data_IF_108930362486
#
_entry.id   IF_108930362486
#
_cell.length_a   1.000
_cell.length_b   1.000
_cell.length_c   1.000
_cell.angle_alpha   90.00
_cell.angle_beta   90.00
_cell.angle_gamma   90.00
#
_symmetry.space_group_name_H-M   'P 1'
#
loop_
_entity.id
_entity.type
_entity.pdbx_description
1 polymer ?
#
# COMPACT_ATOMS: atom_id res chain seq x y z
N UNK A 1 4.76 -1.82 -11.36
CA UNK A 1 3.70 -2.84 -10.82
C UNK A 1 2.05 -2.57 -11.44
N UNK A 2 1.31 -3.41 -11.75
CA UNK A 2 0.14 -3.40 -12.26
C UNK A 2 -0.75 -4.07 -11.65
N UNK A 3 -1.89 -3.26 -11.57
CA UNK A 3 -2.95 -3.62 -10.52
C UNK A 3 -3.29 -4.73 -10.61
N UNK A 4 -3.35 -5.98 -11.78
CA UNK A 4 -3.59 -7.42 -11.67
C UNK A 4 -2.66 -7.90 -11.09
N UNK A 5 -1.52 -7.70 -10.67
CA UNK A 5 -0.46 -8.42 -9.31
C UNK A 5 -0.90 -8.22 -7.80
N UNK A 6 -1.69 -7.47 -7.89
CA UNK A 6 -2.00 -7.20 -6.56
C UNK A 6 -2.91 -8.13 -6.23
N UNK A 7 -3.98 -8.04 -7.36
CA UNK A 7 -5.02 -9.19 -6.98
C UNK A 7 -4.14 -10.80 -7.21
N UNK A 8 -3.29 -11.10 -8.27
CA UNK A 8 -2.79 -12.23 -7.77
C UNK A 8 -1.85 -12.42 -6.76
N UNK A 9 -1.41 -11.84 -5.84
CA UNK A 9 -0.65 -11.66 -4.35
C UNK A 9 -1.34 -11.73 -3.55
N UNK A 10 -2.58 -11.32 -3.71
CA UNK A 10 -3.53 -10.76 -2.12
C UNK A 10 -3.29 -9.75 -1.95
N UNK A 11 -2.63 -8.82 -2.33
CA UNK A 11 -1.87 -7.54 -1.71
C UNK A 11 -3.35 -6.31 -1.39
N UNK A 12 -3.38 -6.57 -0.13
CA UNK A 12 -4.02 -5.66 0.37
C UNK A 12 -4.38 -4.01 0.54
N UNK A 13 -2.75 -4.06 0.64
CA UNK A 13 -1.81 -2.59 0.89
C UNK A 13 -0.84 -2.56 0.17
N UNK A 14 -0.48 -1.13 0.23
CA UNK A 14 0.92 -0.44 -0.80
C UNK A 14 2.50 -1.45 -0.18
N UNK A 15 2.15 -1.93 1.00
CA UNK A 15 3.77 -2.37 1.35
C UNK A 15 3.75 -3.60 0.89
N UNK A 16 2.26 -4.42 1.28
CA UNK A 16 2.33 -6.04 0.31
C UNK A 16 2.93 -6.05 -0.88
N UNK A 17 2.13 -5.25 -1.72
CA UNK A 17 2.68 -5.20 -3.18
C UNK A 17 3.70 -4.87 -3.39
N UNK A 18 4.61 -4.13 -2.94
CA UNK A 18 6.14 -3.94 -3.38
C UNK A 18 6.51 -4.83 -2.88
N UNK A 19 6.82 -6.12 -2.13
CA UNK A 19 7.02 -7.00 -1.86
C UNK A 19 7.98 -7.45 -2.67
N UNK A 20 6.95 -7.55 -3.51
CA UNK A 20 6.85 -7.96 -5.02
C UNK A 20 7.73 -7.32 -5.85
N UNK A 21 8.24 -6.15 -6.19
CA UNK A 21 9.20 -5.62 -7.03
C UNK A 21 10.28 -5.09 -6.98
N UNK A 22 10.97 -6.04 -8.02
CA UNK A 22 12.00 -6.03 -8.11
C UNK A 22 13.05 -5.00 -7.22
N UNK A 23 14.21 -5.07 -6.57
CA UNK A 23 14.98 -3.97 -6.09
C UNK A 23 14.52 -2.99 -4.70
N UNK A 24 13.17 -3.32 -4.49
CA UNK A 24 12.47 -3.10 -3.46
C UNK A 24 12.43 -3.99 -2.38
N UNK A 25 13.03 -3.48 -1.21
CA UNK A 25 12.85 -4.49 0.10
C UNK A 25 11.98 -3.41 1.52
N UNK A 26 10.42 -4.28 1.82
CA UNK A 26 9.99 -3.59 2.86
C UNK A 26 10.17 -4.46 3.96
N UNK A 27 10.60 -4.12 5.11
CA UNK A 27 11.45 -4.61 5.98
C UNK A 27 9.74 -4.12 7.50
N UNK A 28 10.01 -4.34 8.08
CA UNK A 28 8.97 -4.29 8.99
C UNK A 28 9.84 -4.08 10.19
N UNK A 29 9.99 -3.27 11.21
CA UNK A 29 11.24 -3.19 12.16
C UNK A 29 10.52 -2.91 13.46
N UNK A 30 9.22 -2.68 13.44
CA UNK A 30 8.59 -3.30 14.68
C UNK A 30 7.32 -4.03 14.66
N UNK A 31 7.28 -5.12 15.01
CA UNK A 31 5.97 -6.17 15.07
C UNK A 31 4.88 -5.58 15.50
N UNK A 32 5.22 -4.83 16.80
CA UNK A 32 3.47 -4.20 17.43
C UNK A 32 3.16 -3.02 17.29
N UNK A 33 4.12 -2.33 16.23
CA UNK A 33 3.71 -0.84 15.91
C UNK A 33 3.03 -0.44 14.40
N UNK A 34 3.27 -1.72 13.72
CA UNK A 34 2.82 -1.58 12.24
C UNK A 34 3.82 -0.77 11.32
N UNK A 35 5.09 -0.77 11.96
CA UNK A 35 6.26 0.44 11.11
C UNK A 35 6.64 -0.70 10.19
N UNK A 36 6.39 -0.28 8.89
CA UNK A 36 6.69 -0.93 7.03
C UNK A 36 7.35 -0.04 7.05
N UNK A 37 9.14 -0.11 6.88
CA UNK A 37 10.00 0.66 5.62
C UNK A 37 10.69 0.03 4.51
N UNK A 38 10.22 1.39 3.50
CA UNK A 38 10.97 0.83 2.72
C UNK A 38 12.33 1.12 2.36
N UNK A 39 13.15 -0.33 1.44
CA UNK A 39 14.13 0.08 1.03
C UNK A 39 14.30 -0.20 -0.15
N UNK A 40 14.89 0.47 -1.15
CA UNK A 40 15.47 0.72 -2.23
C UNK A 40 17.06 0.79 -2.68
N UNK A 41 17.44 -0.19 -3.43
CA UNK A 41 19.29 -0.26 -3.66
C UNK A 41 19.83 -0.48 -2.32
N UNK A 42 18.69 -0.99 -1.03
CA UNK A 42 19.85 -1.28 -0.12
C UNK A 42 19.60 0.15 1.02
N UNK A 43 18.90 1.38 0.84
CA UNK A 43 19.71 2.33 1.28
C UNK A 43 18.07 2.60 2.08
N UNK A 44 17.69 3.15 3.23
CA UNK A 44 17.38 3.66 3.99
C UNK A 44 16.04 4.03 3.66
N UNK A 45 14.58 3.91 4.44
CA UNK A 45 13.22 4.49 4.29
C UNK A 45 13.74 5.60 3.77
N UNK A 46 14.27 6.54 4.81
CA UNK A 46 14.09 8.05 4.28
C UNK A 46 14.71 8.73 3.35
N UNK A 47 15.23 7.79 2.55
CA UNK A 47 15.89 8.50 1.41
C UNK A 47 15.11 7.93 -0.11
N UNK A 48 14.45 6.97 0.53
CA UNK A 48 12.94 6.87 -0.52
C UNK A 48 12.11 7.30 -0.50
N UNK A 49 11.68 8.41 -1.78
CA UNK A 49 10.89 9.03 -1.79
C UNK A 49 8.97 8.52 -2.16
N UNK A 50 8.16 8.78 -1.69
CA UNK A 50 6.95 8.00 -2.10
C UNK A 50 5.76 8.83 -2.06
N UNK A 51 5.30 8.92 -3.57
CA UNK A 51 4.40 9.71 -4.36
C UNK A 51 3.23 9.17 -4.40
N UNK A 52 1.89 9.88 -4.67
CA UNK A 52 0.32 9.64 -5.20
C UNK A 52 0.58 10.60 -6.21
N UNK A 53 0.04 9.77 -7.43
CA UNK A 53 0.14 10.80 -8.34
C UNK A 53 1.09 11.84 -8.51
N UNK A 54 2.19 11.83 -8.55
CA UNK A 54 3.43 12.19 -8.61
C UNK A 54 3.29 13.52 -7.66
N UNK A 55 2.34 13.85 -6.71
CA UNK A 55 2.51 14.24 -5.74
C UNK A 55 3.74 13.65 -4.47
N UNK A 56 4.72 14.71 -3.68
CA UNK A 56 5.08 13.94 -2.27
C UNK A 56 4.30 13.94 -1.38
N UNK A 57 3.94 12.97 -0.80
CA UNK A 57 3.36 12.24 0.51
C UNK A 57 4.18 13.15 1.79
N UNK A 58 3.08 14.49 2.31
CA UNK A 58 4.27 14.68 2.91
C UNK A 58 4.12 14.22 4.36
N UNK A 59 4.42 13.88 5.15
CA UNK A 59 4.79 13.68 6.45
C UNK A 59 6.02 13.06 6.89
N UNK A 60 6.72 12.79 7.96
CA UNK A 60 7.46 12.07 8.29
C UNK A 60 6.83 10.61 8.89
N UNK A 61 5.57 11.02 9.58
CA UNK A 61 4.60 9.87 9.81
C UNK A 61 3.87 9.53 8.49
N UNK A 62 3.73 9.50 7.42
CA UNK A 62 2.84 9.22 6.30
C UNK A 62 3.90 7.99 5.58
N UNK A 63 5.64 8.85 5.94
CA UNK A 63 6.83 7.94 5.00
C UNK A 63 6.65 6.08 6.29
N UNK A 64 6.51 6.82 6.93
CA UNK A 64 6.67 5.49 8.02
C UNK A 64 5.25 4.20 8.42
N UNK A 65 3.87 5.12 8.47
CA UNK A 65 2.98 4.45 8.62
C UNK A 65 1.88 4.29 7.32
N UNK A 66 1.71 4.88 6.20
CA UNK A 66 1.71 5.76 5.12
C UNK A 66 1.62 4.45 4.58
N UNK A 67 2.04 3.47 4.25
CA UNK A 67 2.34 2.43 3.33
C UNK A 67 1.11 1.65 3.53
N UNK A 68 0.36 1.55 5.14
CA UNK A 68 -0.19 0.22 5.08
C UNK A 68 -1.45 1.30 4.86
N UNK A 69 -1.75 2.51 4.97
CA UNK A 69 -3.02 3.18 4.84
C UNK A 69 -3.89 3.09 3.06
N UNK A 70 -2.76 2.65 2.22
CA UNK A 70 -2.59 2.93 0.84
C UNK A 70 -3.15 1.59 0.42
N UNK A 71 -4.65 1.44 0.28
CA UNK A 71 -5.27 0.30 -0.23
C UNK A 71 -4.88 0.00 -1.57
N UNK A 72 -4.47 -1.57 -1.87
CA UNK A 72 -4.40 -1.82 -3.46
C UNK A 72 -5.78 -1.38 -3.90
N UNK A 73 -6.56 -1.23 -3.77
CA UNK A 73 -7.75 -1.07 -4.09
C UNK A 73 -8.06 -0.07 -5.33
N UNK A 74 -7.53 1.01 -4.55
CA UNK A 74 -7.45 2.71 -5.10
C UNK A 74 -6.21 2.80 -6.59
N UNK A 75 -5.04 1.74 -6.70
CA UNK A 75 -3.79 1.51 -7.50
C UNK A 75 -4.33 1.48 -8.60
N UNK A 76 -4.32 2.32 -10.02
CA UNK A 76 -4.13 1.48 -10.91
C UNK A 76 -3.13 1.04 -11.81
N UNK A 77 -1.25 1.37 -11.30
CA UNK A 77 -0.24 0.91 -10.99
C UNK A 77 1.08 1.44 -10.33
N UNK A 78 2.00 0.83 -10.10
CA UNK A 78 3.39 1.28 -8.83
C UNK A 78 4.35 1.37 -10.23
N UNK A 79 4.67 2.45 -10.41
CA UNK A 79 5.84 2.91 -10.92
C UNK A 79 7.22 3.40 -9.53
N UNK A 80 8.79 2.38 -9.90
CA UNK A 80 9.21 2.85 -9.26
C UNK A 80 10.88 3.36 -10.07
N UNK A 81 11.08 4.44 -9.74
CA UNK A 81 12.60 5.06 -10.48
C UNK A 81 13.48 4.77 -9.17
N UNK A 82 14.47 4.11 -9.73
CA UNK A 82 15.84 3.60 -8.53
C UNK A 82 17.21 4.20 -9.05
N UNK A 83 17.36 5.04 -8.23
CA UNK A 83 18.67 5.65 -8.27
C UNK A 83 18.63 7.39 -8.16
N UNK A 84 19.33 8.31 -8.59
CA UNK A 84 19.41 9.33 -8.14
C UNK A 84 17.96 10.37 -8.29
N UNK A 85 16.61 10.26 -7.74
CA UNK A 85 15.45 11.00 -8.35
C UNK A 85 15.46 12.64 -7.16
N UNK A 86 16.87 13.09 -6.95
CA UNK A 86 16.70 14.72 -6.00
C UNK A 86 16.34 15.24 -6.81
N UNK A 87 16.94 15.74 -8.17
CA UNK A 87 16.91 16.61 -8.67
C UNK A 87 15.81 16.97 -9.11
N UNK A 88 14.53 16.13 -9.19
CA UNK A 88 13.58 16.21 -9.41
C UNK A 88 12.50 16.26 -7.92
N UNK A 89 12.64 15.59 -7.67
CA UNK A 89 11.56 14.93 -6.13
C UNK A 89 12.31 15.64 -4.96
N UNK A 90 13.62 16.01 -5.28
CA UNK A 90 13.61 16.38 -3.58
C UNK A 90 14.82 15.54 -2.87
N UNK A 91 15.26 16.06 -1.99
CA UNK A 91 16.66 15.27 -1.04
C UNK A 91 16.29 14.18 -0.40
N UNK A 92 14.82 14.08 -0.29
CA UNK A 92 14.59 12.34 0.17
C UNK A 92 14.91 11.21 -0.65
N UNK A 93 14.73 11.27 -2.11
CA UNK A 93 14.32 10.83 -3.23
C UNK A 93 16.17 10.11 -3.66
N UNK A 94 17.00 10.47 -2.73
CA UNK A 94 18.31 9.65 -2.86
C UNK A 94 18.59 8.11 -3.66
N UNK A 95 17.82 7.25 -2.96
CA UNK A 95 18.05 6.21 -3.14
C UNK A 95 16.32 6.15 -4.36
N UNK A 96 15.69 6.29 -4.62
CA UNK A 96 14.62 6.58 -5.62
C UNK A 96 13.33 7.00 -4.74
N UNK A 97 12.33 6.90 -5.86
CA UNK A 97 10.92 6.96 -5.59
C UNK A 97 10.00 5.85 -6.32
N UNK A 98 8.84 6.25 -5.77
CA UNK A 98 7.95 5.08 -5.70
C UNK A 98 6.57 5.98 -6.13
N UNK A 99 6.18 6.07 -7.10
CA UNK A 99 5.02 6.79 -7.58
C UNK A 99 3.61 5.86 -7.85
N UNK A 100 3.00 6.01 -6.70
CA UNK A 100 1.59 5.40 -6.83
C UNK A 100 0.91 5.78 -7.54
N UNK A 101 0.28 5.38 -8.75
CA UNK A 101 -1.11 5.89 -9.72
C UNK A 101 -2.37 5.46 -9.29
N UNK A 102 -3.33 6.29 -9.15
CA UNK A 102 -4.35 5.88 -8.42
C UNK A 102 -5.57 5.61 -9.85
N UNK A 103 -6.29 4.74 -9.90
CA UNK A 103 -7.33 4.52 -11.14
C UNK A 103 -8.01 5.55 -11.15
N UNK A 104 -8.07 6.06 -12.94
CA UNK A 104 -8.85 7.06 -13.38
C UNK A 104 -10.42 6.98 -13.11
N UNK A 105 -11.44 8.07 -13.31
CA UNK A 105 -12.43 7.07 -13.43
C UNK A 105 -13.05 7.21 -15.22
N UNK A 106 -12.56 6.24 -15.33
CA UNK A 106 -12.95 6.18 -17.21
C UNK A 106 -14.56 5.69 -17.72
N UNK A 107 -15.06 4.90 -16.84
CA UNK A 107 -16.46 4.75 -17.03
C UNK A 107 -17.10 4.26 -15.18
N UNK A 108 -18.44 4.16 -15.17
CA UNK A 108 -19.07 4.09 -14.39
C UNK A 108 -19.44 2.59 -14.19
N UNK A 109 -18.61 2.38 -12.46
CA UNK A 109 -18.45 1.14 -12.05
C UNK A 109 -18.56 0.44 -10.58
N UNK A 110 -18.90 -0.30 -10.07
CA UNK A 110 -19.46 -0.67 -8.44
C UNK A 110 -18.22 -2.14 -8.50
N UNK A 111 -17.18 -2.50 -7.42
CA UNK A 111 -17.13 -3.28 -7.02
C UNK A 111 -16.54 -3.86 -5.71
N UNK A 112 -17.27 -4.61 -4.76
CA UNK A 112 -16.87 -4.89 -3.80
C UNK A 112 -16.26 -6.33 -3.42
N UNK A 113 -15.25 -6.25 -2.51
CA UNK A 113 -14.56 -7.78 -2.47
C UNK A 113 -14.33 -7.61 -0.40
N UNK A 114 -14.65 -8.88 -0.56
CA UNK A 114 -14.33 -9.49 0.98
C UNK A 114 -13.45 -10.73 0.94
N UNK A 115 -11.74 -10.40 1.75
CA UNK A 115 -10.76 -11.01 1.79
C UNK A 115 -11.12 -11.79 3.27
N UNK A 116 -10.87 -12.63 3.35
CA UNK A 116 -10.48 -13.74 5.10
C UNK A 116 -9.43 -14.60 4.55
N UNK A 117 -8.13 -14.05 5.56
CA UNK A 117 -6.80 -14.53 5.67
C UNK A 117 -6.68 -15.57 6.90
N UNK A 118 -6.51 -16.85 6.85
CA UNK A 118 -6.41 -17.48 8.73
C UNK A 118 -5.01 -17.40 8.51
N UNK A 119 -4.26 -16.66 9.54
CA UNK A 119 -3.06 -16.64 10.05
C UNK A 119 -2.51 -18.14 10.92
N UNK A 120 -1.61 -18.43 11.43
CA UNK A 120 -1.34 -19.43 12.75
C UNK A 120 -1.98 -21.03 12.46
N UNK A 121 -2.14 -21.20 11.23
CA UNK A 121 -3.09 -22.54 11.16
C UNK A 121 -4.77 -21.89 11.89
N UNK A 122 -5.27 -20.84 11.38
CA UNK A 122 -6.58 -20.64 11.51
C UNK A 122 -6.77 -19.90 13.10
N UNK A 123 -5.49 -19.98 13.92
CA UNK A 123 -5.54 -19.20 15.25
C UNK A 123 -5.40 -17.69 15.33
N UNK A 124 -5.76 -16.95 13.96
CA UNK A 124 -5.76 -15.50 14.23
C UNK A 124 -7.04 -15.57 12.46
N UNK A 125 -7.47 -14.25 12.38
CA UNK A 125 -8.12 -13.95 10.91
C UNK A 125 -7.65 -12.73 11.37
N UNK A 126 -7.33 -12.48 9.91
CA UNK A 126 -7.40 -11.23 9.17
C UNK A 126 -8.73 -10.67 8.21
N UNK A 127 -9.42 -9.93 7.66
CA UNK A 127 -10.69 -9.40 7.33
C UNK A 127 -10.01 -8.28 6.86
N UNK A 128 -10.74 -8.36 5.12
CA UNK A 128 -10.57 -7.11 4.76
C UNK A 128 -11.83 -7.04 3.74
N UNK A 129 -12.85 -5.50 3.62
CA UNK A 129 -13.42 -5.33 3.01
C UNK A 129 -13.51 -4.03 2.36
N UNK A 130 -13.41 -4.27 0.76
CA UNK A 130 -12.98 -3.26 -0.27
C UNK A 130 -14.52 -2.71 -0.70
N UNK A 131 -14.48 -1.41 -1.28
CA UNK A 131 -15.18 -1.03 -1.53
C UNK A 131 -15.06 0.33 -2.45
N UNK A 132 -15.60 -0.10 -3.80
CA UNK A 132 -15.04 1.00 -5.10
C UNK A 132 -16.31 1.51 -6.22
N UNK A 133 -16.59 2.85 -6.23
CA UNK A 133 -17.45 2.93 -6.63
C UNK A 133 -17.13 4.54 -7.54
N UNK A 134 -17.06 4.30 -8.72
CA UNK A 134 -17.00 5.23 -9.97
C UNK A 134 -17.91 5.70 -10.77
N UNK A 135 -18.40 6.98 -10.59
CA UNK A 135 -19.46 7.81 -11.66
C UNK A 135 -18.89 8.37 -13.09
N UNK A 136 -19.36 8.20 -13.68
CA UNK A 136 -18.37 8.94 -15.00
C UNK A 136 -19.93 9.60 -15.70
N UNK A 137 -20.26 11.01 -15.56
CA UNK A 137 -21.12 11.65 -16.48
C UNK A 137 -21.17 11.13 -18.15
N UNK A 138 -22.71 10.96 -18.51
CA UNK A 138 -22.87 10.81 -19.76
C UNK A 138 -22.04 11.56 -20.98
N UNK A 139 -21.57 12.82 -20.63
CA UNK A 139 -20.67 13.56 -21.71
C UNK A 139 -19.26 13.37 -21.19
N UNK A 140 -18.61 12.55 -20.35
CA UNK A 140 -17.57 12.35 -19.67
C UNK A 140 -16.38 13.43 -19.54
N UNK A 141 -17.50 14.76 -19.03
CA UNK A 141 -16.75 15.87 -18.57
C UNK A 141 -16.73 15.87 -17.03
N UNK A 142 -16.99 14.91 -16.16
CA UNK A 142 -16.61 14.75 -14.60
C UNK A 142 -16.70 13.66 -14.56
N UNK A 143 -16.18 12.81 -13.59
CA UNK A 143 -15.61 11.88 -13.13
C UNK A 143 -15.66 11.80 -11.60
N UNK A 144 -16.01 10.94 -10.81
CA UNK A 144 -16.04 10.77 -9.48
C UNK A 144 -15.64 9.52 -9.27
N UNK A 145 -14.56 9.33 -8.25
CA UNK A 145 -14.37 7.91 -7.65
C UNK A 145 -14.10 7.91 -6.20
N UNK A 146 -14.68 7.21 -5.65
CA UNK A 146 -14.71 6.65 -4.00
C UNK A 146 -14.34 5.10 -3.76
N UNK A 147 -13.73 5.06 -2.60
CA UNK A 147 -12.75 3.76 -2.50
C UNK A 147 -12.81 4.22 -0.97
N UNK A 148 -13.05 2.82 -0.36
CA UNK A 148 -13.41 2.53 0.88
C UNK A 148 -12.77 1.07 0.98
N UNK A 149 -12.02 0.70 2.23
CA UNK A 149 -11.74 -0.23 3.12
C UNK A 149 -11.74 -0.36 4.34
N UNK A 150 -11.92 -1.45 4.60
CA UNK A 150 -12.24 -1.71 6.20
C UNK A 150 -11.15 -3.08 6.18
N UNK A 151 -10.50 -3.18 6.96
CA UNK A 151 -9.32 -3.92 7.51
C UNK A 151 -9.00 -4.38 9.25
N UNK A 152 -9.59 -5.66 9.16
CA UNK A 152 -9.52 -6.04 10.70
C UNK A 152 -8.39 -7.19 10.75
N UNK A 153 -7.56 -7.01 11.89
CA UNK A 153 -6.86 -8.15 11.84
C UNK A 153 -6.67 -8.74 13.45
N UNK A 154 -7.44 -10.13 13.73
CA UNK A 154 -7.18 -10.25 14.93
C UNK A 154 -6.19 -10.48 15.39
N UNK A 155 -5.83 -10.34 17.40
CA UNK A 155 -4.36 -10.83 18.12
C UNK A 155 -3.96 -11.84 17.49
N UNK A 156 -2.56 -12.37 17.51
CA UNK A 156 -1.56 -13.53 16.84
C UNK A 156 -0.74 -13.84 17.86
N UNK A 157 -1.15 -14.42 19.28
CA UNK A 157 -0.13 -14.86 20.20
C UNK A 157 0.36 -16.72 19.79
N UNK A 158 1.29 -16.75 19.54
CA UNK A 158 2.02 -18.11 19.15
C UNK A 158 2.54 -18.51 20.30
N UNK A 159 3.47 -17.57 20.46
CA UNK A 159 3.96 -18.29 22.22
C UNK A 159 3.40 -18.44 23.45
N UNK A 160 2.33 -18.10 23.53
CA UNK A 160 1.01 -18.19 24.64
C UNK A 160 1.59 -17.41 25.74
N UNK A 161 2.43 -16.09 25.07
CA UNK A 161 2.23 -14.97 26.13
C UNK A 161 1.20 -14.07 26.93
N UNK A 162 0.13 -13.95 26.14
CA UNK A 162 -0.82 -12.81 26.18
C UNK A 162 -0.37 -11.73 25.56
N UNK A 163 0.59 -11.96 24.83
CA UNK A 163 0.91 -10.51 24.15
C UNK A 163 1.17 -10.70 22.43
N UNK A 164 0.51 -10.02 21.47
CA UNK A 164 0.46 -10.45 20.03
C UNK A 164 1.47 -10.11 19.61
N UNK A 165 1.96 -11.34 18.50
CA UNK A 165 3.25 -10.74 18.11
C UNK A 165 3.30 -9.93 16.94
N UNK A 166 1.44 -9.70 16.16
CA UNK A 166 1.25 -9.11 15.11
C UNK A 166 0.82 -7.65 15.42
N UNK A 167 0.63 -6.58 14.46
CA UNK A 167 0.07 -5.62 15.10
C UNK A 167 -1.43 -5.69 14.54
N UNK A 168 -2.42 -4.88 15.35
CA UNK A 168 -3.99 -5.25 15.26
C UNK A 168 -4.31 -4.50 14.05
#
# INVERSE_FOLDING_TARGET
LEAKIFARTQSSFLSQALKYQPGVRVEDNCQNCGFSQVRINGLDGPYSQILVDSRPVYSALAGVYGLEQIPTNMIERIEVLRGGGSALFGSSAIAGVINVITKEPVASSASASHEIRGIGGLNAFENTTDLNATYVTDNNQIGLTLFGQLHHRSPYDHTGDGYSEMPK
#
